data_IF_894022601892
#
_entry.id   IF_894022601892
#
_cell.length_a   1.000
_cell.length_b   1.000
_cell.length_c   1.000
_cell.angle_alpha   90.00
_cell.angle_beta   90.00
_cell.angle_gamma   90.00
#
_symmetry.space_group_name_H-M   'P 1'
#
loop_
_entity.id
_entity.type
_entity.pdbx_description
1 polymer ?
#
# COMPACT_ATOMS: atom_id res chain seq x y z
N UNK A 1 16.40 7.95 -2.31
CA UNK A 1 15.76 7.14 -1.59
C UNK A 1 15.09 8.14 -0.43
N UNK A 2 14.06 7.61 -0.02
CA UNK A 2 13.38 8.56 1.25
C UNK A 2 13.43 8.06 2.35
N UNK A 3 13.18 8.99 3.82
CA UNK A 3 13.56 8.42 4.79
C UNK A 3 11.77 8.38 5.55
N UNK A 4 10.91 8.14 4.63
CA UNK A 4 9.69 8.17 5.27
C UNK A 4 8.98 7.02 6.29
N UNK A 5 8.75 7.18 7.66
CA UNK A 5 8.54 6.58 8.80
C UNK A 5 7.10 6.71 9.48
N UNK A 6 6.48 5.92 10.24
CA UNK A 6 5.44 5.53 10.74
C UNK A 6 4.23 4.91 9.54
N UNK A 7 3.22 5.06 9.88
CA UNK A 7 1.97 4.04 8.88
C UNK A 7 1.42 5.32 7.67
N UNK A 8 1.23 4.65 6.94
CA UNK A 8 0.38 4.48 5.70
C UNK A 8 -0.68 5.48 5.92
N UNK A 9 -1.07 6.27 6.03
CA UNK A 9 -2.19 7.25 6.34
C UNK A 9 -3.70 6.49 5.43
N UNK A 10 -4.60 6.69 6.15
CA UNK A 10 -5.90 5.81 5.86
C UNK A 10 -6.45 6.98 4.37
N UNK A 11 -6.45 7.91 4.14
CA UNK A 11 -6.62 9.26 3.23
C UNK A 11 -6.24 8.78 1.94
N UNK A 12 -4.35 8.13 2.33
CA UNK A 12 -4.14 7.79 0.61
C UNK A 12 -4.74 6.97 0.00
N UNK A 13 -5.79 6.02 0.52
CA UNK A 13 -6.62 4.98 0.03
C UNK A 13 -8.44 5.52 -0.85
N UNK A 14 -8.38 6.83 -0.14
CA UNK A 14 -9.29 7.56 -0.85
C UNK A 14 -9.41 8.71 -0.98
N UNK A 15 -10.86 9.40 -1.69
CA UNK A 15 -10.51 9.00 -3.74
C UNK A 15 -9.87 10.23 -4.03
N UNK A 16 -8.19 9.96 -4.35
CA UNK A 16 -7.74 10.39 -4.41
C UNK A 16 -7.66 9.83 -6.01
N UNK A 17 -7.47 10.38 -7.83
CA UNK A 17 -7.14 9.50 -9.11
C UNK A 17 -6.27 9.19 -8.95
N UNK A 18 -5.69 8.33 -7.82
CA UNK A 18 -4.14 7.64 -7.40
C UNK A 18 -4.03 6.63 -8.59
N UNK A 19 -3.66 6.79 -9.64
CA UNK A 19 -2.99 5.46 -10.91
C UNK A 19 -1.75 4.93 -10.05
N UNK A 20 -0.57 5.27 -9.76
CA UNK A 20 0.68 4.80 -9.09
C UNK A 20 1.22 5.34 -7.58
N UNK A 21 1.37 4.54 -6.96
CA UNK A 21 1.84 4.66 -5.34
C UNK A 21 3.12 3.61 -5.34
N UNK A 22 4.16 4.45 -5.54
CA UNK A 22 5.80 3.73 -5.09
C UNK A 22 6.21 4.33 -3.53
N UNK A 23 6.04 3.86 -2.78
CA UNK A 23 6.75 4.14 -1.46
C UNK A 23 7.85 2.83 -1.10
N UNK A 24 8.84 2.01 -2.41
CA UNK A 24 9.23 0.96 -2.03
C UNK A 24 10.71 2.28 -1.38
N UNK A 25 11.40 0.94 -0.16
CA UNK A 25 12.55 1.15 0.44
C UNK A 25 12.57 2.69 0.99
N UNK A 26 11.65 2.45 2.32
CA UNK A 26 11.55 3.45 2.77
C UNK A 26 11.35 2.89 4.81
N UNK A 27 11.19 3.47 5.56
CA UNK A 27 11.19 2.99 7.15
C UNK A 27 9.35 3.06 7.66
N UNK A 28 8.73 2.87 6.72
CA UNK A 28 7.38 2.68 6.83
C UNK A 28 6.85 1.60 7.89
N UNK A 29 5.70 1.88 8.76
CA UNK A 29 5.38 0.54 9.74
C UNK A 29 3.86 0.59 9.95
N UNK A 30 3.72 -0.08 10.43
CA UNK A 30 1.84 -0.76 10.83
C UNK A 30 1.29 -1.31 9.59
N UNK A 31 0.04 -1.64 9.90
CA UNK A 31 -0.81 -2.50 8.63
C UNK A 31 -1.03 -1.42 7.53
N UNK A 32 -0.99 -2.42 6.23
CA UNK A 32 -1.92 -1.86 5.03
C UNK A 32 -2.96 -1.53 5.05
N UNK A 33 -3.82 -0.31 4.84
CA UNK A 33 -4.94 0.36 5.16
C UNK A 33 -6.08 -0.26 3.92
N UNK A 34 -7.04 -0.53 4.85
CA UNK A 34 -8.59 -1.27 3.87
C UNK A 34 -8.54 -0.40 2.84
N UNK A 35 -8.37 1.02 3.49
CA UNK A 35 -9.33 2.30 2.44
C UNK A 35 -8.66 2.40 1.03
N UNK A 36 -7.05 1.44 0.70
CA UNK A 36 -6.66 1.23 -0.81
C UNK A 36 -7.72 0.62 -1.28
N UNK A 37 -8.53 -0.67 -0.89
CA UNK A 37 -9.63 -1.30 -1.50
C UNK A 37 -10.81 -0.46 -2.19
N UNK A 38 -11.08 0.65 -1.75
CA UNK A 38 -12.53 1.52 -1.67
C UNK A 38 -12.14 2.84 -3.13
N UNK A 39 -12.92 2.28 -3.75
CA UNK A 39 -12.67 2.54 -4.92
C UNK A 39 -11.53 3.49 -5.74
N UNK A 40 -10.38 2.39 -5.63
CA UNK A 40 -9.23 2.97 -6.27
C UNK A 40 -8.64 2.57 -7.67
N UNK A 41 -8.84 3.87 -8.35
CA UNK A 41 -7.98 3.73 -9.44
C UNK A 41 -6.20 3.13 -10.02
N UNK A 42 -6.18 2.79 -8.48
CA UNK A 42 -4.45 2.24 -8.61
C UNK A 42 -4.49 1.30 -9.39
N UNK A 43 -3.25 1.30 -10.48
CA UNK A 43 -2.70 0.56 -11.43
C UNK A 43 -1.04 0.10 -11.08
N UNK A 44 -0.77 0.76 -10.38
CA UNK A 44 0.38 0.00 -9.32
C UNK A 44 0.87 0.10 -7.83
N UNK A 45 0.75 -0.31 -6.85
CA UNK A 45 0.84 -0.13 -5.53
C UNK A 45 2.54 -0.78 -5.39
N UNK A 46 3.20 -0.19 -5.03
CA UNK A 46 4.74 -0.93 -4.42
C UNK A 46 4.83 -0.45 -3.07
N UNK A 47 4.94 -0.96 -2.00
CA UNK A 47 5.19 -0.50 -0.73
C UNK A 47 6.34 -1.51 -0.22
N UNK A 48 6.96 -2.11 -0.86
CA UNK A 48 7.92 -3.26 -0.50
C UNK A 48 9.21 -2.55 0.08
N UNK A 49 10.61 -3.50 0.67
CA UNK A 49 11.54 -2.98 1.48
C UNK A 49 11.00 -2.04 2.66
N UNK A 50 9.65 -2.46 3.28
CA UNK A 50 9.72 -1.49 4.62
C UNK A 50 9.76 -2.46 5.68
N UNK A 51 9.05 -2.01 7.08
CA UNK A 51 8.49 -2.71 8.06
C UNK A 51 6.76 -2.49 8.23
N UNK A 52 6.21 -2.96 7.51
CA UNK A 52 4.84 -3.01 7.64
C UNK A 52 4.81 -4.71 8.14
N UNK A 53 3.79 -4.67 8.76
CA UNK A 53 3.31 -5.94 9.58
C UNK A 53 1.85 -6.20 9.21
N UNK A 54 1.04 -7.39 10.07
CA UNK A 54 -0.22 -7.90 10.28
C UNK A 54 -0.47 -8.39 8.61
N UNK A 55 -1.78 -8.98 8.59
CA UNK A 55 -2.14 -9.32 7.48
C UNK A 55 -2.23 -8.90 6.29
N UNK A 56 -2.28 -9.07 5.00
CA UNK A 56 -2.92 -8.76 4.05
C UNK A 56 -4.52 -8.26 3.63
N UNK A 57 -4.82 -7.23 3.77
CA UNK A 57 -6.23 -6.82 3.67
C UNK A 57 -6.64 -7.76 2.71
N UNK A 58 -8.19 -8.70 3.13
CA UNK A 58 -9.04 -9.29 2.40
C UNK A 58 -9.46 -8.27 0.88
N UNK A 59 -9.83 -6.92 1.37
CA UNK A 59 -10.20 -6.39 0.67
C UNK A 59 -9.92 -5.34 -0.11
N UNK A 60 -8.70 -6.02 -0.46
CA UNK A 60 -7.42 -5.74 -1.96
C UNK A 60 -8.21 -6.52 -3.03
N UNK A 61 -8.89 -8.03 -2.53
CA UNK A 61 -9.49 -8.36 -3.92
C UNK A 61 -10.11 -7.73 -4.87
N UNK A 62 -10.77 -6.49 -4.15
CA UNK A 62 -11.50 -5.14 -4.75
C UNK A 62 -10.85 -4.38 -5.82
N UNK A 63 -9.54 -4.48 -5.81
CA UNK A 63 -8.40 -4.07 -7.14
C UNK A 63 -8.55 -4.19 -8.49
N UNK A 64 -9.32 -4.16 -9.38
CA UNK A 64 -9.77 -4.24 -10.22
C UNK A 64 -8.93 -3.90 -11.46
N UNK A 65 -8.19 -2.88 -10.94
CA UNK A 65 -7.31 -1.86 -12.06
C UNK A 65 -5.48 -2.42 -11.89
N UNK A 66 -5.52 -3.27 -10.93
CA UNK A 66 -4.16 -3.28 -10.36
C UNK A 66 -3.46 -4.09 -11.16
N UNK A 67 -2.27 -3.61 -12.12
CA UNK A 67 -1.59 -4.53 -12.85
C UNK A 67 -0.17 -5.23 -12.29
N UNK A 68 0.32 -4.15 -10.90
CA UNK A 68 1.13 -4.45 -10.40
C UNK A 68 1.04 -3.83 -8.81
N UNK A 69 1.71 -5.21 -7.53
CA UNK A 69 1.73 -5.36 -6.82
C UNK A 69 2.45 -5.82 -5.99
N UNK A 70 3.36 -5.29 -4.99
CA UNK A 70 4.68 -5.53 -4.50
C UNK A 70 4.46 -5.01 -2.62
N UNK A 71 4.51 -6.22 -2.10
CA UNK A 71 4.68 -6.16 -0.58
C UNK A 71 5.60 -6.68 -0.26
N UNK A 72 7.10 -6.78 -0.88
CA UNK A 72 8.15 -7.89 -0.79
C UNK A 72 8.84 -6.96 0.48
N UNK A 73 10.12 -7.91 1.03
CA UNK A 73 10.51 -7.38 2.20
C UNK A 73 10.18 -6.43 3.05
N UNK A 74 8.70 -7.21 3.93
CA UNK A 74 7.79 -6.63 4.58
C UNK A 74 7.54 -7.50 5.46
N UNK A 75 6.75 -7.82 7.19
CA UNK A 75 6.86 -8.05 8.24
C UNK A 75 5.50 -8.90 8.34
N UNK A 76 5.20 -8.94 6.79
CA UNK A 76 3.51 -9.23 6.81
C UNK A 76 3.17 -10.97 6.66
N UNK A 77 1.87 -11.17 7.09
CA UNK A 77 1.34 -12.31 7.51
C UNK A 77 0.29 -12.41 6.18
#
# INVERSE_FOLDING_TARGET
ENKFYGSIPDFLGSPLELNFLNLYDNKLTGTIPVTFANPSKLEHLNIGQNQMHGNIPSELRSFTHLTFFSVKMNNLT
#
